data_IF_293281482708
#
_entry.id   IF_293281482708
#
_cell.length_a   1.000
_cell.length_b   1.000
_cell.length_c   1.000
_cell.angle_alpha   90.00
_cell.angle_beta   90.00
_cell.angle_gamma   90.00
#
_symmetry.space_group_name_H-M   'P 1'
#
loop_
_entity.id
_entity.type
_entity.pdbx_description
1 polymer ?
#
# COMPACT_ATOMS: atom_id res chain seq x y z
N UNK A 1 -13.19 30.66 -0.06
CA UNK A 1 -12.01 31.42 0.35
C UNK A 1 -11.56 30.51 1.22
N UNK A 2 -10.38 29.68 1.10
CA UNK A 2 -9.81 29.31 1.74
C UNK A 2 -9.27 29.99 3.52
N UNK A 3 -10.59 29.59 4.39
CA UNK A 3 -10.10 30.22 5.57
C UNK A 3 -9.10 30.30 6.29
N UNK A 4 -8.39 30.14 6.62
CA UNK A 4 -7.13 30.47 8.28
C UNK A 4 -7.19 31.31 9.34
N UNK A 5 -8.66 31.47 9.76
CA UNK A 5 -9.07 31.76 10.60
C UNK A 5 -9.37 30.64 12.06
N UNK A 6 -9.23 29.03 11.58
CA UNK A 6 -9.34 27.87 12.73
C UNK A 6 -10.58 27.41 12.56
N UNK A 7 -9.86 26.23 12.73
CA UNK A 7 -11.38 24.86 12.03
C UNK A 7 -11.00 24.99 10.92
N UNK A 8 -9.94 24.81 9.46
CA UNK A 8 -10.31 24.85 8.44
C UNK A 8 -9.65 23.38 8.32
N UNK A 9 -9.85 22.67 6.89
CA UNK A 9 -9.21 21.58 6.50
C UNK A 9 -7.41 22.29 6.43
N UNK A 10 -6.79 21.47 7.23
CA UNK A 10 -5.18 22.26 6.21
C UNK A 10 -4.80 20.82 5.51
N UNK A 11 -5.01 19.78 4.74
CA UNK A 11 -4.76 18.50 4.00
C UNK A 11 -5.61 18.92 2.59
N UNK A 12 -4.71 18.90 1.66
CA UNK A 12 -5.52 18.39 0.18
C UNK A 12 -5.20 17.07 -0.30
N UNK A 13 -6.46 16.23 -0.58
CA UNK A 13 -6.16 14.99 -1.05
C UNK A 13 -5.50 15.09 -2.44
N UNK A 14 -4.16 14.21 -2.74
CA UNK A 14 -3.65 15.11 -4.14
C UNK A 14 -3.94 13.79 -4.96
N UNK A 15 -2.91 12.39 -3.91
CA UNK A 15 -2.54 10.95 -4.85
C UNK A 15 -3.13 9.72 -3.58
N UNK A 16 -4.09 8.82 -4.12
CA UNK A 16 -4.57 7.72 -3.30
C UNK A 16 -3.64 6.38 -4.14
N UNK A 17 -3.61 5.68 -3.23
CA UNK A 17 -3.29 4.42 -3.59
C UNK A 17 -3.13 3.26 -2.92
N UNK A 18 -3.05 2.11 -3.42
CA UNK A 18 -2.90 1.01 -1.95
C UNK A 18 -1.69 -0.15 -2.23
N UNK A 19 -1.46 -0.84 -0.91
CA UNK A 19 -0.52 -1.73 -0.26
C UNK A 19 -1.24 -3.09 -0.34
N UNK A 20 -0.97 -3.69 -1.69
CA UNK A 20 -1.38 -5.13 -1.93
C UNK A 20 -0.50 -6.24 -2.75
N UNK A 21 -0.95 -7.27 -3.15
CA UNK A 21 -0.18 -7.81 -3.83
C UNK A 21 0.45 -7.73 -5.38
N UNK A 22 1.48 -7.80 -5.61
CA UNK A 22 3.21 -7.89 -6.65
C UNK A 22 3.43 -8.96 -7.38
N UNK A 23 3.73 -9.00 -8.31
CA UNK A 23 4.29 -10.53 -8.79
C UNK A 23 5.10 -10.52 -10.09
N UNK A 24 6.07 -11.46 -10.93
CA UNK A 24 6.45 -11.29 -11.70
C UNK A 24 5.45 -12.17 -12.33
N UNK A 25 4.77 -12.18 -13.41
CA UNK A 25 3.80 -12.61 -14.57
C UNK A 25 4.65 -13.53 -14.84
N UNK A 26 5.88 -13.67 -15.40
CA UNK A 26 6.54 -14.95 -15.76
C UNK A 26 6.98 -16.01 -15.33
N UNK A 27 7.15 -16.08 -13.65
CA UNK A 27 7.62 -16.66 -12.43
C UNK A 27 6.83 -17.08 -11.59
N UNK A 28 5.25 -16.26 -11.55
CA UNK A 28 4.45 -16.70 -10.32
C UNK A 28 2.85 -16.23 -11.16
N UNK A 29 2.21 -17.57 -10.64
CA UNK A 29 0.55 -17.01 -10.93
C UNK A 29 -0.15 -17.34 -9.36
N UNK A 30 -1.39 -16.35 -9.10
CA UNK A 30 -1.30 -16.49 -7.69
C UNK A 30 -2.69 -17.51 -7.89
N UNK A 31 -2.88 -18.89 -6.82
CA UNK A 31 -3.26 -19.97 -6.99
C UNK A 31 -4.49 -19.68 -6.71
N UNK A 32 -6.12 -19.84 -7.72
CA UNK A 32 -7.02 -19.19 -7.96
C UNK A 32 -7.62 -18.04 -8.65
N UNK A 33 -6.52 -17.42 -8.90
CA UNK A 33 -6.57 -16.28 -10.18
C UNK A 33 -6.67 -14.93 -9.33
N UNK A 34 -7.23 -15.12 -8.06
CA UNK A 34 -7.28 -13.48 -6.87
C UNK A 34 -5.62 -13.75 -6.23
N UNK A 35 -5.15 -13.13 -5.90
CA UNK A 35 -4.11 -12.75 -4.95
C UNK A 35 -4.52 -12.75 -3.44
N UNK A 36 -3.56 -13.44 -2.72
CA UNK A 36 -3.88 -12.79 -1.16
C UNK A 36 -2.81 -12.72 -0.62
N UNK A 37 -2.67 -11.87 0.77
CA UNK A 37 -1.73 -11.47 1.67
C UNK A 37 -1.04 -12.59 2.33
N UNK A 38 -1.71 -13.98 1.98
CA UNK A 38 -0.77 -15.14 1.87
C UNK A 38 0.02 -15.73 1.37
N UNK A 39 0.21 -15.27 -0.51
CA UNK A 39 0.75 -15.39 -1.13
C UNK A 39 2.26 -15.30 -1.03
N UNK A 40 2.72 -14.05 -0.04
CA UNK A 40 4.08 -13.88 0.61
C UNK A 40 4.44 -15.45 1.32
N UNK A 41 3.59 -16.18 2.26
CA UNK A 41 4.31 -17.20 3.06
C UNK A 41 4.11 -18.80 2.20
N UNK A 42 4.06 -18.93 1.03
CA UNK A 42 3.50 -20.23 0.70
C UNK A 42 4.81 -20.64 0.22
N UNK A 43 5.00 -21.87 0.76
CA UNK A 43 6.51 -22.68 0.10
C UNK A 43 6.99 -22.77 -0.92
N UNK A 44 6.28 -22.44 -1.75
CA UNK A 44 6.94 -22.23 -3.04
C UNK A 44 7.76 -21.01 -3.67
N UNK A 45 7.29 -19.74 -2.92
CA UNK A 45 8.27 -19.07 -2.89
C UNK A 45 9.07 -18.53 -1.88
N UNK A 46 10.14 -19.44 -1.34
CA UNK A 46 10.39 -19.29 0.05
C UNK A 46 11.80 -19.10 -0.46
N UNK A 47 12.16 -17.24 0.35
CA UNK A 47 12.83 -16.97 0.41
C UNK A 47 13.60 -15.75 -1.52
N UNK A 48 11.88 -15.76 -1.63
CA UNK A 48 11.45 -14.87 -2.95
C UNK A 48 10.84 -13.92 -2.79
N UNK A 49 10.26 -13.68 -1.56
CA UNK A 49 9.20 -12.15 -1.44
C UNK A 49 9.74 -11.58 -0.71
N UNK A 50 8.66 -10.02 -0.95
CA UNK A 50 9.26 -8.64 0.20
C UNK A 50 7.81 -8.27 0.70
N UNK A 51 8.19 -7.45 1.76
CA UNK A 51 7.26 -7.17 2.02
C UNK A 51 7.47 -5.63 2.77
N UNK A 52 7.05 -4.77 3.15
CA UNK A 52 6.78 -3.61 4.43
C UNK A 52 6.52 -3.95 5.56
N UNK A 53 7.61 -4.18 6.42
CA UNK A 53 7.16 -4.90 7.77
C UNK A 53 6.07 -3.92 8.69
N UNK A 54 5.21 -3.37 8.21
CA UNK A 54 4.78 -2.18 9.38
C UNK A 54 3.57 -3.39 8.81
N UNK A 55 2.75 -2.78 6.69
CA UNK A 55 2.07 -3.19 6.54
C UNK A 55 1.50 -4.20 6.35
N UNK A 56 2.78 -5.07 5.55
CA UNK A 56 3.16 -6.55 5.33
C UNK A 56 2.55 -7.35 6.63
N UNK A 57 2.67 -7.08 8.06
CA UNK A 57 2.10 -7.86 8.91
C UNK A 57 1.40 -7.34 8.79
N UNK A 58 0.43 -6.24 8.77
CA UNK A 58 -1.15 -6.25 9.03
C UNK A 58 -1.83 -7.26 8.04
N UNK A 59 -1.06 -7.00 6.31
CA UNK A 59 -1.55 -8.40 5.69
C UNK A 59 -1.44 -9.62 6.21
N UNK A 60 -0.46 -10.19 6.88
CA UNK A 60 -0.46 -11.06 7.49
C UNK A 60 -1.79 -11.18 8.08
N UNK A 61 -2.00 -10.98 9.39
CA UNK A 61 -3.55 -10.68 9.89
C UNK A 61 -4.11 -10.93 9.60
N UNK A 62 -4.80 -10.44 8.17
CA UNK A 62 -5.49 -10.50 7.34
C UNK A 62 -6.02 -12.17 7.08
N UNK A 63 -4.92 -12.25 6.26
CA UNK A 63 -4.81 -14.06 5.53
C UNK A 63 -4.85 -14.97 6.87
N UNK A 64 -4.61 -14.24 8.16
CA UNK A 64 -4.69 -15.26 9.44
C UNK A 64 -6.20 -15.44 9.80
N UNK A 65 -6.71 -14.47 9.43
CA UNK A 65 -8.07 -14.57 10.01
C UNK A 65 -8.81 -15.24 8.57
N UNK A 66 -8.50 -15.06 7.57
CA UNK A 66 -8.86 -15.68 6.20
C UNK A 66 -8.83 -17.52 6.54
N UNK A 67 -7.54 -17.86 7.35
CA UNK A 67 -7.37 -19.12 7.57
C UNK A 67 -7.88 -19.69 8.71
N UNK A 68 -8.47 -18.85 9.32
CA UNK A 68 -8.90 -19.35 10.86
C UNK A 68 -7.82 -19.40 11.78
N UNK A 69 -6.90 -18.56 11.96
CA UNK A 69 -5.94 -18.50 12.95
C UNK A 69 -6.05 -17.58 13.85
N UNK A 70 -6.71 -16.26 13.19
CA UNK A 70 -6.95 -15.30 13.98
C UNK A 70 -9.05 -15.31 13.70
N UNK A 71 -9.27 -15.01 15.00
CA UNK A 71 -11.25 -14.80 14.59
C UNK A 71 -11.00 -13.47 13.83
N UNK A 72 -12.28 -13.56 13.09
CA UNK A 72 -13.20 -12.53 12.22
C UNK A 72 -13.10 -11.23 12.68
N UNK A 73 -12.38 -10.18 12.21
CA UNK A 73 -12.29 -9.08 12.95
C UNK A 73 -11.31 -8.81 14.03
N UNK A 74 -10.34 -9.80 14.30
CA UNK A 74 -9.55 -9.52 14.94
C UNK A 74 -8.51 -8.33 14.87
N UNK A 75 -7.96 -8.07 13.64
CA UNK A 75 -7.36 -7.01 13.16
C UNK A 75 -7.59 -6.12 13.29
N UNK A 76 -8.62 -5.63 12.60
CA UNK A 76 -9.61 -4.62 13.12
C UNK A 76 -10.02 -3.81 14.72
N UNK A 77 -10.17 -4.98 14.99
CA UNK A 77 -10.53 -4.42 16.52
C UNK A 77 -9.03 -3.98 17.59
N UNK A 78 -7.88 -4.49 17.06
CA UNK A 78 -6.51 -4.63 17.73
C UNK A 78 -6.09 -3.27 17.12
N UNK A 79 -6.93 -2.54 16.49
CA UNK A 79 -6.41 -0.48 16.20
C UNK A 79 -7.29 0.08 17.23
N UNK A 80 -8.45 -0.32 18.17
CA UNK A 80 -9.21 0.48 19.00
C UNK A 80 -8.45 0.76 20.21
N UNK A 81 -7.42 -0.01 20.74
CA UNK A 81 -6.67 0.39 21.92
C UNK A 81 -5.76 -0.18 21.79
N UNK A 82 -4.41 -0.10 22.42
CA UNK A 82 -2.93 -0.76 23.04
C UNK A 82 -3.25 -1.94 23.30
N UNK A 83 -4.36 -2.20 24.75
CA UNK A 83 -4.88 -3.57 25.06
C UNK A 83 -5.34 -4.35 23.79
N UNK A 84 -6.08 -3.93 23.23
CA UNK A 84 -6.55 -4.96 22.32
C UNK A 84 -5.55 -5.30 20.89
N UNK A 85 -4.61 -4.10 20.52
CA UNK A 85 -3.89 -4.52 19.79
C UNK A 85 -2.66 -5.62 20.08
N UNK A 86 -1.96 -5.11 21.01
CA UNK A 86 -0.82 -6.20 21.91
C UNK A 86 -1.52 -8.03 21.28
N UNK A 87 -2.11 -8.88 22.00
CA UNK A 87 -2.66 -10.41 21.81
C UNK A 87 -2.64 -10.34 20.99
N UNK A 88 -3.20 -9.61 19.59
CA UNK A 88 -3.45 -9.94 18.39
C UNK A 88 -1.68 -9.52 17.42
N UNK A 89 -1.44 -8.85 17.71
CA UNK A 89 -0.54 -8.61 17.20
C UNK A 89 0.93 -8.82 18.05
N UNK A 90 0.94 -9.91 18.63
CA UNK A 90 2.08 -11.21 19.16
C UNK A 90 1.27 -12.36 18.45
N UNK A 91 0.33 -12.86 17.87
CA UNK A 91 0.37 -13.65 16.87
C UNK A 91 0.97 -13.81 15.72
N UNK A 92 0.46 -12.86 15.08
CA UNK A 92 1.08 -11.98 13.87
C UNK A 92 2.57 -11.75 13.55
N UNK A 93 3.06 -11.46 15.03
CA UNK A 93 4.19 -11.22 14.96
C UNK A 93 5.30 -12.56 15.10
N UNK A 94 4.70 -13.62 15.38
CA UNK A 94 5.34 -14.89 16.15
C UNK A 94 4.72 -15.76 14.79
N UNK A 95 4.34 -15.62 14.20
CA UNK A 95 3.56 -16.28 12.71
C UNK A 95 4.61 -15.68 11.60
N UNK A 96 5.38 -14.13 11.78
CA UNK A 96 5.87 -13.89 10.62
C UNK A 96 7.48 -14.11 11.08
N UNK A 97 8.03 -14.28 12.42
CA UNK A 97 9.25 -14.49 12.71
C UNK A 97 9.19 -16.16 12.27
N UNK A 98 8.43 -16.79 12.92
CA UNK A 98 8.28 -18.29 12.40
C UNK A 98 8.20 -18.51 11.18
N UNK A 99 7.76 -17.83 10.31
CA UNK A 99 8.16 -17.99 8.75
C UNK A 99 8.86 -16.75 8.20
N UNK A 100 10.16 -16.18 9.04
CA UNK A 100 10.70 -15.04 8.47
C UNK A 100 11.83 -15.63 6.70
N UNK A 101 12.25 -16.79 7.00
CA UNK A 101 12.72 -17.39 5.74
C UNK A 101 11.84 -17.41 4.22
N UNK A 102 11.11 -16.93 4.05
CA UNK A 102 10.43 -16.63 3.45
C UNK A 102 10.55 -15.36 2.55
N UNK A 103 11.10 -14.16 3.67
CA UNK A 103 11.09 -12.93 2.83
C UNK A 103 12.80 -12.63 2.63
N UNK A 104 12.68 -12.28 1.72
CA UNK A 104 14.36 -12.46 0.48
C UNK A 104 14.72 -11.05 1.15
N UNK A 105 13.26 -9.68 1.29
CA UNK A 105 14.16 -8.17 1.51
C UNK A 105 12.74 -7.45 2.26
N UNK A 106 13.11 -6.69 3.03
CA UNK A 106 11.93 -5.80 3.24
C UNK A 106 12.27 -4.30 2.81
N UNK A 107 10.98 -3.43 1.81
CA UNK A 107 11.43 -2.56 1.24
C UNK A 107 10.88 -1.40 2.19
N UNK A 108 11.09 -0.24 1.49
CA UNK A 108 10.99 0.90 2.58
C UNK A 108 10.36 2.37 1.23
N UNK A 109 10.97 1.75 0.44
CA UNK A 109 10.63 3.26 -0.72
C UNK A 109 10.26 2.32 -1.76
N UNK A 110 9.76 3.33 -2.98
CA UNK A 110 9.53 2.72 -4.56
C UNK A 110 10.72 1.63 -5.28
N UNK A 111 11.78 2.38 -5.07
CA UNK A 111 12.83 1.98 -5.50
C UNK A 111 13.51 0.52 -5.41
N UNK A 112 13.59 0.07 -4.03
CA UNK A 112 13.61 -0.80 -3.38
C UNK A 112 12.69 -2.26 -3.21
N UNK A 113 11.12 -1.60 -4.00
CA UNK A 113 10.04 -2.92 -4.51
C UNK A 113 10.33 -3.09 -5.81
N UNK A 114 10.90 -2.07 -6.74
CA UNK A 114 10.79 -2.05 -8.25
C UNK A 114 12.59 -2.94 -8.28
N UNK A 115 13.40 -2.64 -7.97
CA UNK A 115 14.39 -3.70 -7.46
C UNK A 115 14.71 -5.30 -6.92
N UNK A 116 13.67 -4.74 -6.10
CA UNK A 116 13.07 -6.49 -5.62
C UNK A 116 12.96 -7.25 -6.76
N UNK A 117 11.85 -6.98 -7.74
CA UNK A 117 11.17 -7.83 -8.60
C UNK A 117 12.30 -7.68 -9.61
N UNK A 118 12.69 -7.20 -9.89
CA UNK A 118 13.80 -6.67 -11.07
C UNK A 118 15.13 -7.55 -11.33
N UNK A 119 15.63 -7.41 -10.03
CA UNK A 119 16.92 -7.63 -9.60
C UNK A 119 17.33 -8.43 -8.65
N UNK A 120 16.89 -8.40 -7.83
CA UNK A 120 16.75 -9.34 -6.34
C UNK A 120 16.22 -10.95 -6.03
N UNK A 121 15.94 -11.30 -7.46
CA UNK A 121 14.93 -12.86 -7.13
C UNK A 121 13.76 -12.76 -6.30
N UNK A 122 13.23 -11.66 -6.20
CA UNK A 122 11.56 -11.68 -5.28
C UNK A 122 10.88 -12.18 -6.50
N UNK A 123 10.27 -12.30 -5.95
CA UNK A 123 8.81 -13.27 -7.33
C UNK A 123 7.27 -12.95 -6.85
N UNK A 124 7.31 -12.71 -5.82
CA UNK A 124 6.05 -11.89 -5.25
C UNK A 124 6.01 -11.23 -3.97
N UNK A 125 5.14 -10.10 -3.77
CA UNK A 125 5.26 -9.43 -3.01
C UNK A 125 4.43 -8.70 -2.30
N UNK A 126 4.03 -8.41 -1.11
CA UNK A 126 2.86 -7.39 -0.67
C UNK A 126 3.87 -5.81 -1.20
N UNK A 127 3.09 -4.69 -1.41
CA UNK A 127 3.75 -4.02 -2.38
C UNK A 127 2.86 -2.72 -2.45
N UNK A 128 3.61 -1.31 -2.67
CA UNK A 128 2.70 -0.22 -2.97
C UNK A 128 2.25 -0.51 -4.89
N UNK A 129 0.91 -0.04 -5.31
CA UNK A 129 0.91 0.41 -6.60
C UNK A 129 1.75 0.67 -7.26
N UNK A 130 1.50 2.24 -7.22
CA UNK A 130 2.03 2.55 -8.18
C UNK A 130 3.80 1.94 -8.45
N UNK A 131 4.74 2.15 -7.72
CA UNK A 131 5.82 1.20 -8.46
C UNK A 131 5.92 0.61 -9.13
N UNK A 132 4.61 -0.76 -9.26
CA UNK A 132 4.95 -2.14 -9.97
C UNK A 132 3.92 -1.44 -11.05
N UNK A 133 2.99 -0.31 -10.91
CA UNK A 133 2.09 -0.04 -12.14
C UNK A 133 2.89 0.21 -12.88
N UNK A 134 3.84 1.45 -12.46
CA UNK A 134 5.00 2.21 -13.70
C UNK A 134 5.84 1.19 -14.02
N UNK A 135 6.32 0.33 -13.60
CA UNK A 135 7.36 -0.90 -14.21
C UNK A 135 6.48 -1.51 -15.28
N UNK A 136 4.81 -2.33 -14.94
CA UNK A 136 4.55 -2.85 -16.17
C UNK A 136 4.05 -2.23 -17.50
N UNK A 137 3.85 -0.83 -17.01
CA UNK A 137 3.70 0.53 -18.21
C UNK A 137 4.47 0.59 -19.10
N UNK A 138 6.14 0.03 -18.10
CA UNK A 138 7.23 0.61 -18.98
C UNK A 138 7.56 -1.20 -19.89
N UNK A 139 6.31 -1.74 -19.92
CA UNK A 139 6.76 -3.00 -20.20
C UNK A 139 7.57 -4.34 -19.16
N UNK A 140 7.78 -4.12 -18.37
CA UNK A 140 8.38 -5.24 -17.57
C UNK A 140 6.86 -6.20 -16.88
N UNK A 141 7.90 -7.83 -17.20
CA UNK A 141 6.81 -8.95 -16.60
C UNK A 141 6.65 -9.06 -15.29
N UNK A 142 5.56 -7.71 -14.85
CA UNK A 142 5.36 -7.59 -13.42
C UNK A 142 3.60 -7.34 -13.40
N UNK A 143 3.07 -7.77 -12.57
CA UNK A 143 1.27 -7.07 -12.48
C UNK A 143 1.12 -6.94 -11.00
N UNK A 144 0.41 -6.08 -10.53
CA UNK A 144 -0.32 -5.49 -8.94
C UNK A 144 -1.54 -5.86 -9.03
N UNK A 145 -2.37 -6.68 -7.75
CA UNK A 145 -3.81 -6.46 -8.02
C UNK A 145 -3.91 -6.86 -5.93
N UNK A 146 -4.90 -6.08 -5.69
CA UNK A 146 -6.05 -6.13 -4.49
C UNK A 146 -5.98 -7.65 -4.26
N UNK A 147 -5.79 -7.89 -3.09
CA UNK A 147 -6.05 -9.08 -2.98
C UNK A 147 -7.51 -9.51 -2.23
N UNK A 148 -8.09 -10.80 -2.56
CA UNK A 148 -9.18 -11.39 -1.51
C UNK A 148 -9.71 -10.49 -0.16
N UNK A 149 -8.64 -10.59 0.39
CA UNK A 149 -9.15 -10.10 1.71
C UNK A 149 -8.95 -8.06 1.67
N UNK A 150 -8.86 -7.86 0.59
CA UNK A 150 -9.02 -6.22 0.55
C UNK A 150 -7.60 -5.67 0.73
N UNK A 151 -7.25 -4.68 -0.20
CA UNK A 151 -6.27 -3.96 -0.52
C UNK A 151 -6.22 -2.65 0.78
N UNK A 152 -4.89 -2.85 1.29
CA UNK A 152 -4.82 -1.09 1.89
C UNK A 152 -4.85 -0.57 1.58
N UNK A 153 -5.60 1.11 1.51
CA UNK A 153 -6.01 1.84 0.82
C UNK A 153 -4.82 3.22 2.08
N UNK A 154 -4.70 4.12 1.12
CA UNK A 154 -4.12 5.29 1.78
C UNK A 154 -4.01 6.42 1.32
N UNK A 155 -4.23 7.57 1.30
CA UNK A 155 -4.28 9.06 0.33
C UNK A 155 -3.34 9.78 0.96
N UNK A 156 -2.13 10.03 -0.12
CA UNK A 156 -1.50 11.36 0.30
C UNK A 156 -2.29 12.75 -0.43
N UNK A 157 -1.59 13.75 -0.08
CA UNK A 157 -2.04 14.68 0.74
C UNK A 157 -0.98 15.94 0.46
N UNK A 158 -1.28 17.16 0.35
CA UNK A 158 -0.44 18.51 0.50
C UNK A 158 -0.93 19.56 1.91
N UNK A 159 0.19 19.66 2.28
CA UNK A 159 -0.23 20.69 4.19
C UNK A 159 0.89 21.82 3.53
N UNK A 160 0.61 23.21 3.82
CA UNK A 160 1.65 24.11 4.01
C UNK A 160 2.26 24.06 5.16
N UNK A 161 3.38 24.05 5.77
CA UNK A 161 4.18 24.38 7.32
C UNK A 161 3.60 25.46 7.36
N UNK A 162 4.08 25.51 8.88
CA UNK A 162 3.39 27.19 9.65
C UNK A 162 4.49 28.08 9.49
N UNK A 163 5.64 27.77 8.62
CA UNK A 163 6.83 28.72 8.14
C UNK A 163 7.58 28.79 6.93
N UNK A 164 6.12 28.28 6.54
CA UNK A 164 6.91 28.39 4.83
C UNK A 164 6.54 29.66 3.94
N UNK A 165 7.72 29.93 3.56
CA UNK A 165 7.86 31.42 2.40
C UNK A 165 7.30 30.94 1.37
N UNK A 166 7.42 32.43 0.41
CA UNK A 166 6.66 32.47 -0.83
C UNK A 166 5.21 31.81 -0.94
N UNK A 167 4.40 32.52 -0.01
CA UNK A 167 3.16 31.86 -0.69
C UNK A 167 2.46 32.16 -1.64
N UNK A 168 2.33 33.14 -2.57
CA UNK A 168 1.99 33.33 -3.89
C UNK A 168 2.18 32.13 -4.77
N UNK A 169 3.52 31.34 -4.90
CA UNK A 169 4.12 30.57 -5.04
C UNK A 169 3.55 29.32 -5.45
N UNK A 170 3.31 29.03 -3.81
CA UNK A 170 2.69 27.88 -3.37
C UNK A 170 1.37 28.13 -3.51
N UNK A 171 0.29 28.92 -3.78
CA UNK A 171 -0.86 29.13 -4.16
C UNK A 171 -1.15 28.52 -5.46
N UNK A 172 -0.23 29.34 -6.38
CA UNK A 172 0.10 28.96 -7.87
C UNK A 172 0.36 27.32 -8.24
N UNK A 173 1.14 27.39 -7.20
CA UNK A 173 1.88 25.11 -7.10
C UNK A 173 0.11 24.58 -7.42
N UNK A 174 -0.45 24.70 -6.16
CA UNK A 174 -0.96 23.83 -5.55
C UNK A 174 -2.28 24.44 -6.83
N UNK A 175 -2.78 25.49 -7.13
CA UNK A 175 -3.84 25.60 -8.46
C UNK A 175 -3.37 24.95 -9.39
N UNK A 176 -2.15 24.83 -9.80
CA UNK A 176 -1.79 24.18 -10.98
C UNK A 176 -2.12 22.56 -10.55
N UNK A 177 -1.60 21.74 -10.11
CA UNK A 177 -1.16 20.23 -9.46
C UNK A 177 -2.49 19.83 -9.39
N UNK A 178 -3.93 20.69 -8.61
CA UNK A 178 -4.68 20.26 -8.81
C UNK A 178 -5.90 20.94 -10.50
N UNK A 179 -5.34 20.95 -11.11
CA UNK A 179 -6.23 20.86 -12.43
C UNK A 179 -6.05 19.56 -13.40
N UNK A 180 -6.94 18.76 -14.10
CA UNK A 180 -7.70 17.78 -14.10
C UNK A 180 -6.80 17.29 -15.07
N UNK A 181 -5.65 17.81 -16.34
CA UNK A 181 -4.94 17.61 -17.17
C UNK A 181 -3.22 17.42 -16.10
N UNK A 182 -3.21 18.31 -15.91
CA UNK A 182 -1.83 18.10 -15.15
C UNK A 182 -1.81 16.53 -13.76
N UNK A 183 -3.10 16.50 -13.47
CA UNK A 183 -3.11 15.62 -12.75
C UNK A 183 -3.23 14.28 -13.35
N UNK A 184 -3.80 14.00 -14.33
CA UNK A 184 -3.90 12.75 -15.27
C UNK A 184 -2.41 12.84 -15.99
N UNK A 185 -1.77 13.38 -16.38
CA UNK A 185 -0.27 13.15 -16.49
C UNK A 185 0.70 12.60 -15.70
N UNK A 186 0.30 13.29 -14.68
CA UNK A 186 0.76 13.14 -13.47
C UNK A 186 1.09 11.34 -12.83
N UNK A 187 -0.30 10.58 -12.77
CA UNK A 187 -0.62 9.69 -12.53
C UNK A 187 -0.43 8.23 -13.97
N UNK A 188 -0.69 8.97 -15.01
CA UNK A 188 -0.32 8.35 -16.05
C UNK A 188 1.55 7.80 -16.18
N UNK A 189 2.21 8.42 -15.68
CA UNK A 189 3.92 8.76 -15.42
C UNK A 189 4.34 7.29 -13.75
N UNK A 190 3.55 8.32 -13.19
CA UNK A 190 4.23 7.37 -11.72
C UNK A 190 3.21 6.38 -11.42
N UNK A 191 1.90 6.25 -11.70
CA UNK A 191 1.26 4.87 -11.54
C UNK A 191 0.27 4.96 -10.15
N UNK A 192 0.34 5.71 -9.80
CA UNK A 192 -0.31 6.21 -8.45
C UNK A 192 -1.89 7.06 -8.84
N UNK A 193 -2.74 6.80 -8.21
CA UNK A 193 -4.06 7.54 -8.80
C UNK A 193 -4.46 8.63 -8.24
N UNK A 194 -5.37 9.62 -8.93
CA UNK A 194 -5.81 10.83 -8.37
C UNK A 194 -6.78 11.00 -7.53
N UNK A 195 -6.72 12.02 -6.38
CA UNK A 195 -8.07 12.29 -5.92
C UNK A 195 -8.22 13.61 -6.47
N UNK A 196 -7.92 14.11 -7.65
CA UNK A 196 -8.32 15.34 -8.40
C UNK A 196 -9.52 14.79 -9.87
N UNK A 197 -10.62 15.29 -9.29
CA UNK A 197 -11.86 14.90 -9.81
C UNK A 197 -11.28 15.22 -11.87
N UNK A 198 -11.66 14.20 -12.18
CA UNK A 198 -11.49 14.02 -13.61
C UNK A 198 -10.19 13.72 -14.18
N UNK A 199 -9.30 13.68 -13.54
CA UNK A 199 -7.71 13.44 -14.09
C UNK A 199 -7.76 12.60 -14.73
N UNK A 200 -8.43 11.45 -14.75
CA UNK A 200 -8.64 10.37 -15.36
C UNK A 200 -9.11 10.00 -16.53
N UNK A 201 -9.12 11.29 -17.17
CA UNK A 201 -9.78 11.54 -18.89
C UNK A 201 -8.40 12.28 -19.06
N UNK A 202 -7.62 12.21 -18.38
CA UNK A 202 -6.30 12.80 -19.45
C UNK A 202 -5.05 11.74 -19.06
N UNK A 203 -5.56 10.03 -18.63
CA UNK A 203 -4.46 9.53 -18.42
C UNK A 203 -4.59 8.69 -19.48
N UNK A 204 -3.64 7.85 -19.62
CA UNK A 204 -3.49 6.68 -20.97
C UNK A 204 -4.37 5.75 -20.64
N UNK A 205 -4.80 5.02 -22.31
CA UNK A 205 -5.26 4.03 -21.96
C UNK A 205 -5.02 2.80 -21.31
N UNK A 206 -3.40 2.78 -21.56
CA UNK A 206 -3.02 2.02 -20.46
C UNK A 206 -2.65 2.07 -18.94
N UNK A 207 -3.05 3.20 -18.60
CA UNK A 207 -3.29 3.20 -17.30
C UNK A 207 -4.79 2.98 -16.63
N UNK A 208 -5.58 2.97 -17.54
CA UNK A 208 -7.02 2.81 -17.54
C UNK A 208 -7.24 1.15 -17.52
N UNK A 209 -6.23 0.22 -18.50
CA UNK A 209 -6.29 -0.54 -18.26
C UNK A 209 -6.07 -1.80 -16.79
N UNK A 210 -4.39 -0.62 -16.52
CA UNK A 210 -3.93 -1.17 -14.95
C UNK A 210 -4.68 -0.94 -14.38
N UNK A 211 -5.02 0.07 -14.01
CA UNK A 211 -6.59 0.23 -13.06
C UNK A 211 -7.42 -0.93 -12.66
N UNK A 212 -7.80 -0.96 -13.93
CA UNK A 212 -8.92 -2.10 -14.01
C UNK A 212 -8.19 -3.92 -13.58
N UNK A 213 -7.61 -4.13 -14.20
CA UNK A 213 -6.93 -5.40 -13.45
C UNK A 213 -6.19 -5.29 -12.44
N UNK A 214 -5.67 -4.20 -11.73
CA UNK A 214 -4.97 -3.89 -10.08
C UNK A 214 -6.32 -3.83 -9.03
N UNK A 215 -7.54 -3.64 -9.86
CA UNK A 215 -8.84 -3.35 -8.72
C UNK A 215 -9.57 -4.25 -10.09
N UNK A 216 -10.33 -5.45 -9.65
CA UNK A 216 -11.04 -6.33 -10.31
C UNK A 216 -12.28 -6.40 -9.63
N UNK A 217 -13.35 -6.29 -10.72
CA UNK A 217 -14.85 -6.33 -9.86
C UNK A 217 -14.87 -5.20 -9.22
N UNK A 218 -15.63 -6.07 -7.92
CA UNK A 218 -15.64 -4.88 -6.31
C UNK A 218 -14.80 -4.85 -5.43
N UNK A 219 -13.78 -5.20 -5.95
CA UNK A 219 -12.20 -4.85 -5.42
C UNK A 219 -11.99 -3.62 -4.33
N UNK A 220 -12.72 -2.30 -4.89
CA UNK A 220 -12.85 -0.82 -4.56
C UNK A 220 -13.50 -0.59 -3.93
N UNK A 221 -14.55 -1.56 -3.35
CA UNK A 221 -15.47 -1.79 -2.09
C UNK A 221 -14.90 -1.96 -1.39
N UNK A 222 -13.95 -3.08 -1.31
CA UNK A 222 -13.24 -3.50 -0.14
C UNK A 222 -11.99 -3.14 0.07
N UNK A 223 -11.65 -1.76 -0.08
CA UNK A 223 -10.38 -1.15 0.20
C UNK A 223 -10.91 -1.35 2.18
N UNK A 224 -9.13 -1.54 2.42
CA UNK A 224 -9.10 -1.57 3.31
C UNK A 224 -8.41 -0.08 4.27
N UNK A 225 -9.09 0.94 4.65
CA UNK A 225 -8.54 2.06 4.95
C UNK A 225 -7.22 1.77 6.11
N UNK A 226 -6.24 2.79 6.14
CA UNK A 226 -5.53 2.41 6.85
C UNK A 226 -5.75 3.43 8.52
N UNK A 227 -5.85 3.08 9.87
CA UNK A 227 -6.96 3.21 10.77
C UNK A 227 -5.89 4.44 11.28
N UNK A 228 -6.04 5.37 11.96
CA UNK A 228 -5.44 6.65 12.53
C UNK A 228 -4.51 6.21 13.66
N UNK A 229 -3.21 6.78 13.20
CA UNK A 229 -1.85 6.65 13.87
C UNK A 229 -1.94 8.19 15.41
N UNK A 230 -3.03 6.86 16.15
CA UNK A 230 -2.15 8.01 17.72
C UNK A 230 -1.01 7.10 17.97
N UNK A 231 -0.19 8.07 18.69
CA UNK A 231 1.40 7.58 19.68
C UNK A 231 0.77 5.91 20.17
N UNK A 232 -0.05 6.04 20.99
CA UNK A 232 0.43 4.26 21.51
C UNK A 232 0.35 3.81 20.50
N UNK A 233 -0.74 3.39 18.84
CA UNK A 233 0.06 2.72 17.87
C UNK A 233 1.09 2.80 17.53
N UNK A 234 1.15 4.01 17.16
CA UNK A 234 3.10 4.30 16.70
C UNK A 234 3.99 3.48 17.09
N UNK A 235 3.69 3.45 18.71
CA UNK A 235 5.08 3.00 19.83
C UNK A 235 4.77 1.44 19.79
N UNK A 236 3.51 0.96 19.83
CA UNK A 236 3.29 -0.34 20.00
C UNK A 236 3.58 -1.25 18.40
N UNK A 237 3.35 -0.31 17.27
CA UNK A 237 3.58 -0.96 16.01
C UNK A 237 5.13 -1.30 15.53
N UNK A 238 5.94 -0.14 15.69
CA UNK A 238 7.48 -0.03 16.01
C UNK A 238 8.10 -0.81 17.02
N UNK A 239 7.63 -1.18 18.21
CA UNK A 239 8.13 -2.48 19.07
C UNK A 239 7.91 -3.36 18.09
N UNK A 240 6.29 -4.40 17.77
CA UNK A 240 6.47 -5.48 16.86
C UNK A 240 6.58 -5.62 15.88
N UNK A 241 6.98 -4.61 14.79
CA UNK A 241 7.87 -4.37 13.92
C UNK A 241 9.11 -4.80 14.28
N UNK A 242 9.90 -3.91 14.97
CA UNK A 242 11.30 -4.43 15.28
C UNK A 242 11.55 -6.15 15.79
N UNK A 243 10.38 -6.32 16.44
CA UNK A 243 11.00 -7.91 16.93
C UNK A 243 10.90 -8.97 15.64
N UNK A 244 9.99 -8.41 14.64
CA UNK A 244 10.18 -9.13 13.38
C UNK A 244 11.41 -8.98 12.74
N UNK A 245 12.06 -7.94 12.18
CA UNK A 245 12.90 -7.52 11.57
C UNK A 245 14.25 -8.22 12.20
N UNK A 246 14.26 -8.13 13.72
CA UNK A 246 15.53 -8.31 14.13
C UNK A 246 15.52 -9.64 14.38
N UNK A 247 14.61 -10.62 14.62
CA UNK A 247 14.74 -12.19 14.67
C UNK A 247 15.20 -13.19 13.83
#
# INVERSE_FOLDING_TARGET
EWNFEGKGVHWLPHIWGTEAMAWRTDLYSPPGGTPSYGNVWQPEVQGKTMMRPHSGMLGAGLYLETIGKLNPGDVWRAYQSEEKMRPVWEKITKFCVDNKKQIKLFWNDADSQKNGLLNEGVVVGQTWDGPILALKTQGESVTYQAPREGALAWVDGMSIPTGAENMDQIYAFLEYVFLPEPAGRAIDKHGYNSAVLGADKFASAQYAKNFAEAYPGDSLKNLNPWPSEPQWYADVRTEFRNKFVNA
#
